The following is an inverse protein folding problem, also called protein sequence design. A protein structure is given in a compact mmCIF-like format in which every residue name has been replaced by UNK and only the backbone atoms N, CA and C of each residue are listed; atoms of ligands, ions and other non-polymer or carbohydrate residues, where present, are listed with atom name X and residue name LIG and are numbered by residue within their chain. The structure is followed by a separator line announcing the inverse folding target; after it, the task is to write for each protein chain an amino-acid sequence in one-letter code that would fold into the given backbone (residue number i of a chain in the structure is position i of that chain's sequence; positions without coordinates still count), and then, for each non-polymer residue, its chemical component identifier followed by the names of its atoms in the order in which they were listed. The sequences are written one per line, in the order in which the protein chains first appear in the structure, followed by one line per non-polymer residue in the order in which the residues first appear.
data_IF_089823882237
#
_entry.id   IF_089823882237
#
_cell.length_a   1.000
_cell.length_b   1.000
_cell.length_c   1.000
_cell.angle_alpha   90.00
_cell.angle_beta   90.00
_cell.angle_gamma   90.00
#
_symmetry.space_group_name_H-M   'P 1'
#
loop_
_entity.id
_entity.type
_entity.pdbx_description
1 polymer ?
#
# COMPACT_ATOMS: atom_id res chain seq x y z
N UNK A 1 21.56 23.76 -55.53
CA UNK A 1 20.17 23.20 -54.98
C UNK A 1 20.24 22.15 -54.51
N UNK A 2 20.43 22.48 -52.72
CA UNK A 2 20.17 20.92 -51.83
C UNK A 2 18.51 21.01 -51.11
N UNK A 3 18.22 19.73 -52.37
CA UNK A 3 17.16 19.47 -51.66
C UNK A 3 16.69 18.42 -50.43
N UNK A 4 15.61 19.77 -49.22
CA UNK A 4 15.51 19.03 -48.44
C UNK A 4 14.27 18.76 -48.45
N UNK A 5 14.92 16.94 -48.17
CA UNK A 5 13.34 15.91 -47.82
C UNK A 5 12.87 16.21 -46.54
N UNK A 6 11.89 16.76 -46.34
CA UNK A 6 11.01 16.69 -45.42
C UNK A 6 10.78 16.11 -45.23
N UNK A 7 10.74 15.38 -44.34
CA UNK A 7 10.06 13.77 -43.50
C UNK A 7 8.53 13.80 -43.40
N UNK A 8 7.54 13.45 -43.89
CA UNK A 8 6.18 13.57 -43.53
C UNK A 8 5.92 12.57 -42.17
N UNK A 9 5.71 13.43 -41.13
CA UNK A 9 5.97 13.16 -39.43
C UNK A 9 4.38 12.62 -39.41
N UNK A 10 3.67 13.17 -40.32
CA UNK A 10 2.17 12.84 -40.19
C UNK A 10 1.47 11.27 -40.72
N UNK A 11 2.25 10.90 -41.50
CA UNK A 11 2.28 9.35 -41.77
C UNK A 11 2.62 8.40 -41.03
N UNK A 12 3.46 8.80 -40.35
CA UNK A 12 4.96 8.09 -38.91
C UNK A 12 3.52 7.84 -37.85
N UNK A 13 3.01 9.11 -37.67
CA UNK A 13 2.45 9.46 -36.46
C UNK A 13 1.19 8.50 -36.05
N UNK A 14 0.51 7.93 -37.71
CA UNK A 14 -0.69 7.25 -37.75
C UNK A 14 -0.32 6.19 -37.80
N UNK A 15 1.11 5.14 -38.60
CA UNK A 15 1.49 4.03 -38.67
C UNK A 15 1.59 3.84 -37.16
N UNK A 16 2.46 4.74 -35.75
CA UNK A 16 2.51 4.28 -34.67
C UNK A 16 1.58 4.11 -33.83
N UNK A 17 0.40 4.82 -33.94
CA UNK A 17 -0.92 4.93 -33.39
C UNK A 17 -1.95 3.76 -34.04
N UNK A 18 -1.58 3.31 -35.52
CA UNK A 18 -1.93 1.99 -35.13
C UNK A 18 -1.40 0.73 -34.66
N UNK A 19 0.13 0.75 -35.10
CA UNK A 19 0.56 -0.30 -34.27
C UNK A 19 0.68 -0.71 -32.37
N UNK A 20 0.54 0.44 -32.29
CA UNK A 20 0.01 0.63 -30.82
C UNK A 20 -1.07 0.42 -30.26
N UNK A 21 -1.97 0.43 -31.05
CA UNK A 21 -3.76 0.10 -30.80
C UNK A 21 -3.39 -1.72 -31.01
N UNK A 22 -3.20 -1.67 -32.11
CA UNK A 22 -2.94 -3.35 -32.87
C UNK A 22 -2.18 -4.38 -31.52
N UNK A 23 -1.11 -4.30 -31.33
CA UNK A 23 -0.19 -4.79 -29.74
C UNK A 23 -1.44 -4.57 -28.90
N UNK A 24 -2.37 -3.35 -28.39
CA UNK A 24 -3.19 -3.59 -27.11
C UNK A 24 -4.36 -4.02 -27.28
N UNK A 25 -4.37 -4.42 -28.51
CA UNK A 25 -5.86 -5.41 -28.78
C UNK A 25 -5.42 -6.88 -28.71
N UNK A 26 -4.26 -7.01 -29.34
CA UNK A 26 -3.43 -8.73 -29.51
C UNK A 26 -3.36 -8.79 -28.03
N UNK A 27 -2.65 -7.91 -27.01
CA UNK A 27 -2.54 -8.55 -25.59
C UNK A 27 -3.83 -8.53 -24.52
N UNK A 28 -4.63 -7.59 -25.41
CA UNK A 28 -6.15 -7.91 -24.41
C UNK A 28 -6.65 -9.55 -24.37
N UNK A 29 -5.98 -10.19 -25.96
CA UNK A 29 -7.00 -11.37 -26.43
C UNK A 29 -6.23 -12.42 -25.45
N UNK A 30 -4.45 -11.98 -25.03
CA UNK A 30 -3.56 -12.97 -24.48
C UNK A 30 -4.10 -13.07 -23.25
N UNK A 31 -4.43 -12.00 -22.61
CA UNK A 31 -5.09 -11.91 -20.78
C UNK A 31 -6.15 -12.61 -20.69
N UNK A 32 -7.49 -12.01 -21.73
CA UNK A 32 -8.38 -12.77 -21.88
C UNK A 32 -8.35 -14.63 -21.69
N UNK A 33 -7.31 -14.90 -22.47
CA UNK A 33 -7.17 -16.58 -22.54
C UNK A 33 -6.55 -16.67 -21.39
N UNK A 34 -5.18 -16.15 -20.80
CA UNK A 34 -4.65 -16.91 -19.62
C UNK A 34 -5.40 -16.58 -18.62
N UNK A 35 -6.42 -15.39 -18.44
CA UNK A 35 -7.45 -15.36 -17.43
C UNK A 35 -8.67 -16.70 -17.09
N UNK A 36 -8.99 -17.06 -18.52
CA UNK A 36 -9.82 -18.04 -18.61
C UNK A 36 -9.32 -19.23 -18.19
N UNK A 37 -8.11 -19.57 -18.97
CA UNK A 37 -7.32 -20.72 -18.31
C UNK A 37 -6.83 -21.15 -16.97
N UNK A 38 -6.71 -19.63 -16.20
CA UNK A 38 -6.70 -20.14 -14.69
C UNK A 38 -8.13 -19.49 -13.99
N UNK A 39 -8.98 -19.77 -14.51
CA UNK A 39 -10.21 -19.09 -13.75
C UNK A 39 -10.89 -20.03 -12.69
N UNK A 40 -10.49 -21.38 -12.70
CA UNK A 40 -10.67 -22.57 -11.84
C UNK A 40 -10.21 -22.34 -10.30
N UNK A 41 -8.30 -22.05 -10.51
CA UNK A 41 -7.84 -21.49 -9.89
C UNK A 41 -7.65 -20.37 -9.20
N UNK A 42 -8.44 -19.48 -9.77
CA UNK A 42 -8.67 -17.79 -8.97
C UNK A 42 -10.49 -18.39 -8.65
N UNK A 43 -11.28 -18.98 -8.92
CA UNK A 43 -12.71 -19.57 -8.24
C UNK A 43 -12.22 -20.39 -7.09
N UNK A 44 -11.33 -21.02 -6.93
CA UNK A 44 -11.06 -21.89 -5.74
C UNK A 44 -10.37 -21.00 -4.63
N UNK A 45 -10.02 -19.83 -4.71
CA UNK A 45 -8.98 -19.04 -3.81
C UNK A 45 -9.87 -17.42 -3.47
N UNK A 46 -10.78 -17.55 -4.25
CA UNK A 46 -12.14 -16.32 -4.39
C UNK A 46 -12.71 -16.39 -2.67
N UNK A 47 -12.42 -15.14 -2.23
CA UNK A 47 -13.54 -14.92 -0.84
C UNK A 47 -15.06 -14.67 -1.67
N UNK A 48 -15.68 -15.26 -0.67
CA UNK A 48 -17.46 -14.85 -1.00
C UNK A 48 -18.28 -14.17 -1.36
N UNK A 49 -17.15 -12.86 -0.79
CA UNK A 49 -18.05 -11.59 -1.16
C UNK A 49 -17.62 -10.65 -2.65
N UNK A 50 -16.41 -11.47 -2.78
CA UNK A 50 -16.33 -11.74 -5.04
C UNK A 50 -16.46 -12.54 -5.67
N UNK A 51 -16.57 -11.77 -7.12
CA UNK A 51 -16.41 -13.00 -7.78
C UNK A 51 -15.11 -13.04 -9.27
N UNK A 52 -15.13 -13.77 -9.69
CA UNK A 52 -13.72 -14.25 -10.32
C UNK A 52 -14.46 -13.48 -11.45
N UNK A 53 -15.36 -13.30 -11.88
CA UNK A 53 -15.49 -12.87 -13.29
C UNK A 53 -15.77 -11.72 -13.10
N UNK A 54 -15.76 -10.52 -11.94
CA UNK A 54 -15.76 -9.05 -11.64
C UNK A 54 -14.43 -8.93 -11.26
N UNK A 55 -13.28 -9.77 -10.77
CA UNK A 55 -12.24 -9.44 -10.56
C UNK A 55 -11.45 -9.38 -11.93
N UNK A 56 -11.57 -10.11 -12.80
CA UNK A 56 -11.39 -10.41 -14.36
C UNK A 56 -11.48 -8.99 -15.43
N UNK A 57 -12.63 -8.68 -14.87
CA UNK A 57 -13.41 -7.52 -15.54
C UNK A 57 -12.36 -6.34 -15.24
N UNK A 58 -12.23 -6.45 -13.74
CA UNK A 58 -11.75 -5.28 -13.47
C UNK A 58 -10.05 -4.80 -13.53
N UNK A 59 -9.54 -6.68 -13.76
CA UNK A 59 -8.45 -6.20 -14.24
C UNK A 59 -7.99 -5.86 -15.31
N UNK A 60 -9.04 -6.32 -16.69
CA UNK A 60 -8.64 -5.18 -17.84
C UNK A 60 -9.37 -4.05 -17.84
N UNK A 61 -9.51 -3.93 -17.18
CA UNK A 61 -10.21 -1.94 -16.92
C UNK A 61 -8.63 -1.60 -16.72
N UNK A 62 -7.90 -2.13 -15.36
CA UNK A 62 -7.10 -1.67 -15.03
C UNK A 62 -5.84 -1.60 -15.94
N UNK A 63 -5.84 -2.77 -16.92
CA UNK A 63 -4.67 -2.59 -17.74
C UNK A 63 -5.18 -1.92 -19.16
N UNK A 64 -6.35 -1.69 -19.51
CA UNK A 64 -7.26 -0.18 -20.41
C UNK A 64 -6.24 1.27 -20.15
N UNK A 65 -6.12 1.39 -18.41
CA UNK A 65 -6.03 2.10 -18.00
C UNK A 65 -4.44 2.45 -17.94
N UNK A 66 -3.96 1.71 -17.24
CA UNK A 66 -2.46 1.91 -17.33
C UNK A 66 -1.31 1.22 -19.00
N UNK A 67 -1.54 1.19 -19.72
CA UNK A 67 -1.22 1.24 -21.14
C UNK A 67 0.34 0.40 -20.84
N UNK A 68 0.85 0.83 -19.91
CA UNK A 68 1.79 -0.01 -19.38
C UNK A 68 2.17 -0.97 -19.19
N UNK A 69 0.80 -1.86 -18.58
CA UNK A 69 0.95 -3.46 -18.39
C UNK A 69 0.82 -3.67 -19.40
N UNK A 70 0.18 -3.31 -20.59
CA UNK A 70 0.02 -4.19 -21.89
C UNK A 70 1.89 -4.34 -22.08
N UNK A 71 2.97 -4.07 -22.31
CA UNK A 71 4.36 -4.38 -21.62
C UNK A 71 4.99 -5.67 -20.94
N UNK A 72 3.96 -5.66 -19.85
CA UNK A 72 4.19 -6.37 -18.72
C UNK A 72 4.02 -8.20 -19.35
N UNK A 73 4.79 -9.02 -18.48
CA UNK A 73 4.64 -10.17 -19.17
C UNK A 73 2.78 -10.96 -18.89
N UNK A 74 2.50 -11.45 -19.32
CA UNK A 74 0.71 -12.26 -19.21
C UNK A 74 0.87 -12.95 -17.70
N UNK A 75 1.74 -13.94 -17.63
CA UNK A 75 2.72 -14.54 -16.45
C UNK A 75 2.46 -13.62 -15.00
N UNK A 76 2.97 -12.08 -14.96
CA UNK A 76 2.91 -11.62 -14.00
C UNK A 76 1.46 -11.21 -13.80
N UNK A 77 0.95 -10.52 -14.57
CA UNK A 77 -0.56 -10.15 -14.61
C UNK A 77 -0.99 -11.17 -14.44
N UNK A 78 -1.34 -12.61 -14.02
CA UNK A 78 -1.88 -13.35 -13.79
C UNK A 78 -1.28 -13.53 -12.17
N UNK A 79 -0.22 -13.71 -12.03
CA UNK A 79 0.29 -13.62 -10.72
C UNK A 79 -0.43 -12.50 -10.08
N UNK A 80 -0.25 -11.44 -10.24
CA UNK A 80 -1.16 -10.24 -9.40
C UNK A 80 -2.37 -9.98 -9.01
N UNK A 81 -3.19 -10.95 -10.01
CA UNK A 81 -4.80 -11.15 -10.30
C UNK A 81 -5.15 -12.52 -9.28
N UNK A 82 -4.46 -13.48 -8.68
CA UNK A 82 -4.14 -14.41 -7.91
C UNK A 82 -3.62 -13.70 -6.79
N UNK A 83 -2.80 -12.65 -6.63
CA UNK A 83 -2.91 -12.34 -5.26
C UNK A 83 -4.13 -11.30 -4.92
N UNK A 84 -4.95 -10.64 -5.44
CA UNK A 84 -6.21 -9.82 -5.42
C UNK A 84 -7.05 -11.02 -4.82
N UNK A 85 -6.86 -12.13 -5.96
CA UNK A 85 -7.65 -13.11 -5.47
C UNK A 85 -7.68 -13.87 -3.77
N UNK A 86 -6.15 -13.94 -3.43
CA UNK A 86 -6.55 -14.70 -2.37
C UNK A 86 -6.17 -13.13 -1.10
N UNK A 87 -6.15 -11.94 -1.36
CA UNK A 87 -6.63 -11.23 -0.24
C UNK A 87 -7.94 -10.67 -0.69
N UNK A 88 -9.07 -10.83 -1.46
CA UNK A 88 -10.26 -10.72 -1.38
C UNK A 88 -9.83 -8.92 -1.51
N UNK A 89 -8.82 -8.49 -2.31
CA UNK A 89 -8.82 -7.53 -2.86
C UNK A 89 -8.54 -7.02 -4.03
N UNK A 90 -9.31 -5.97 -4.99
CA UNK A 90 -9.63 -5.51 -6.05
C UNK A 90 -9.12 -4.10 -6.46
N UNK A 91 -8.24 -4.59 -7.84
CA UNK A 91 -7.03 -3.58 -8.18
C UNK A 91 -8.14 -2.39 -8.41
N UNK A 92 -8.54 -1.50 -7.54
CA UNK A 92 -9.17 -0.23 -8.10
C UNK A 92 -8.45 1.22 -8.04
N UNK A 93 -9.29 1.81 -8.51
CA UNK A 93 -9.21 3.57 -7.99
C UNK A 93 -9.64 3.98 -6.68
N UNK A 94 -10.05 3.18 -6.17
CA UNK A 94 -10.79 3.82 -4.22
C UNK A 94 -9.40 3.15 -3.34
N UNK A 95 -8.45 2.37 -3.90
CA UNK A 95 -6.87 2.50 -3.19
C UNK A 95 -6.81 1.29 -2.16
N UNK A 96 -7.45 0.12 -2.94
CA UNK A 96 -7.56 -0.96 -2.32
C UNK A 96 -6.60 -1.82 -2.27
N UNK A 97 -6.14 -2.25 -3.81
CA UNK A 97 -5.12 -2.78 -4.61
C UNK A 97 -4.67 -2.21 -5.70
N UNK A 98 -3.62 -2.19 -6.08
CA UNK A 98 -2.93 -1.60 -7.57
C UNK A 98 -2.18 -2.46 -8.57
N UNK A 99 -2.32 -2.46 -9.87
CA UNK A 99 -1.53 -3.22 -10.25
C UNK A 99 -0.32 -2.82 -10.88
N UNK A 100 0.95 -2.25 -11.04
CA UNK A 100 1.77 -1.64 -11.14
C UNK A 100 2.82 -2.46 -12.17
N UNK A 101 3.52 -2.15 -13.35
CA UNK A 101 4.51 -2.35 -13.83
C UNK A 101 5.83 -1.81 -13.31
N UNK A 102 6.58 -2.62 -13.09
CA UNK A 102 8.20 -2.66 -12.54
C UNK A 102 8.66 -3.23 -13.59
N UNK A 103 10.30 -2.96 -14.60
CA UNK A 103 11.11 -2.99 -15.05
C UNK A 103 12.09 -4.19 -14.08
N UNK A 104 11.79 -5.41 -14.12
CA UNK A 104 12.55 -6.41 -14.03
C UNK A 104 14.73 -5.85 -14.72
N UNK A 105 15.37 -5.83 -13.19
CA UNK A 105 16.57 -5.16 -13.59
C UNK A 105 17.49 -6.12 -14.16
N UNK A 106 17.15 -7.58 -13.98
CA UNK A 106 17.86 -8.68 -14.58
C UNK A 106 17.63 -9.17 -15.66
N UNK A 107 16.09 -9.47 -15.65
CA UNK A 107 15.48 -10.01 -17.03
C UNK A 107 15.44 -8.77 -18.32
N UNK A 108 15.46 -7.29 -17.88
CA UNK A 108 15.04 -6.44 -18.76
C UNK A 108 13.28 -6.12 -18.74
N UNK A 109 12.76 -7.43 -18.61
CA UNK A 109 11.16 -7.25 -18.86
C UNK A 109 10.57 -6.99 -18.02
N UNK A 110 9.21 -6.01 -18.57
CA UNK A 110 8.12 -5.48 -17.52
C UNK A 110 7.41 -6.31 -16.54
N UNK A 111 7.43 -6.51 -15.61
CA UNK A 111 6.31 -7.10 -14.77
C UNK A 111 5.77 -6.58 -14.49
N UNK A 112 4.29 -6.97 -14.23
CA UNK A 112 3.29 -6.77 -13.10
C UNK A 112 3.44 -6.96 -11.57
N UNK A 113 3.49 -5.97 -11.13
CA UNK A 113 3.30 -6.23 -9.40
C UNK A 113 2.14 -5.71 -9.14
N UNK A 114 1.73 -6.47 -8.12
CA UNK A 114 0.72 -6.57 -7.28
C UNK A 114 0.87 -5.97 -5.89
N UNK A 115 -0.17 -4.58 -5.82
CA UNK A 115 0.41 -3.72 -4.48
C UNK A 115 -0.77 -3.18 -3.63
N UNK A 116 -0.26 -4.01 -2.11
CA UNK A 116 -1.42 -3.36 -1.68
C UNK A 116 -1.53 -1.99 -1.36
N UNK A 117 -3.07 -1.23 -1.28
CA UNK A 117 -3.12 0.35 -0.90
C UNK A 117 -3.57 0.13 0.83
N UNK A 118 -3.33 1.50 1.42
CA UNK A 118 -3.14 2.05 2.67
C UNK A 118 -4.83 1.43 3.08
N UNK A 119 -5.98 1.35 2.17
CA UNK A 119 -7.17 1.18 2.63
C UNK A 119 -7.62 -0.08 2.43
N UNK A 120 -6.51 -0.67 1.48
CA UNK A 120 -6.27 -2.29 1.36
C UNK A 120 -6.42 -3.14 2.65
N UNK A 121 -5.11 -2.56 3.38
CA UNK A 121 -4.76 -2.67 4.36
C UNK A 121 -5.17 -2.74 5.80
N UNK A 122 -5.77 -1.49 5.87
CA UNK A 122 -7.08 -1.30 6.80
C UNK A 122 -7.96 -2.28 6.67
N UNK A 123 -8.66 -2.26 5.31
CA UNK A 123 -9.86 -3.80 5.09
C UNK A 123 -9.27 -4.78 5.65
N UNK A 124 -7.83 -5.18 5.07
CA UNK A 124 -6.94 -6.41 5.84
C UNK A 124 -7.40 -6.65 7.37
N UNK A 125 -7.03 -5.45 7.94
CA UNK A 125 -6.52 -5.50 9.79
C UNK A 125 -8.11 -5.73 10.18
N UNK A 126 -9.15 -5.02 9.66
CA UNK A 126 -10.48 -4.74 10.27
C UNK A 126 -10.89 -6.43 9.66
N UNK A 127 -10.77 -6.80 9.60
CA UNK A 127 -11.07 -8.05 8.97
C UNK A 127 -11.26 -9.41 9.98
N UNK A 128 -9.59 -9.19 10.69
CA UNK A 128 -9.25 -9.62 11.77
C UNK A 128 -10.72 -9.92 13.02
N UNK A 129 -11.66 -8.76 12.90
CA UNK A 129 -12.55 -8.80 14.16
C UNK A 129 -11.80 -8.39 15.65
N UNK A 130 -10.55 -8.27 16.03
CA UNK A 130 -9.68 -7.88 16.89
C UNK A 130 -9.76 -5.92 16.99
N UNK A 131 -9.64 -5.25 15.67
CA UNK A 131 -9.33 -3.88 15.64
C UNK A 131 -11.03 -2.95 15.70
N UNK A 132 -10.94 -2.68 16.50
CA UNK A 132 -12.50 -1.81 16.38
C UNK A 132 -12.80 -0.38 15.55
N UNK A 133 -11.46 -0.03 15.46
CA UNK A 133 -11.04 1.07 15.23
C UNK A 133 -9.77 1.46 14.53
N UNK A 134 -9.39 1.39 12.99
CA UNK A 134 -7.89 2.04 12.56
C UNK A 134 -8.25 3.18 11.56
N UNK A 135 -7.21 4.04 11.21
CA UNK A 135 -7.03 4.74 10.20
C UNK A 135 -5.80 5.10 10.38
N UNK A 136 -5.77 6.22 8.77
CA UNK A 136 -4.10 6.56 8.77
C UNK A 136 -4.14 8.37 7.72
N UNK A 137 -4.01 9.09 8.45
CA UNK A 137 -4.02 10.41 8.63
C UNK A 137 -2.65 11.57 8.16
N UNK A 138 -2.96 12.39 7.48
CA UNK A 138 -2.11 13.52 7.21
C UNK A 138 -2.55 14.44 8.57
N UNK A 139 -1.13 15.13 8.54
CA UNK A 139 -1.66 16.29 9.53
C UNK A 139 -0.39 17.48 8.91
N UNK A 140 -1.21 18.44 8.82
CA UNK A 140 -0.79 19.78 8.41
C UNK A 140 -0.13 20.60 9.17
N UNK A 141 0.29 22.09 8.71
CA UNK A 141 1.46 22.83 9.66
C UNK A 141 0.16 23.50 10.66
N UNK A 142 -1.13 23.52 10.41
CA UNK A 142 -1.80 24.61 11.33
C UNK A 142 -2.86 23.78 11.96
N UNK A 143 -2.73 22.03 11.67
CA UNK A 143 -3.73 21.55 12.22
C UNK A 143 -3.05 21.35 13.91
N UNK A 144 -4.07 21.45 15.16
CA UNK A 144 -3.42 20.86 16.29
C UNK A 144 -3.46 19.28 16.39
N UNK A 145 -2.42 18.95 16.43
CA UNK A 145 -1.29 17.57 16.91
C UNK A 145 -0.87 17.36 17.18
N UNK A 146 -1.23 16.72 18.57
CA UNK A 146 -0.55 17.05 20.41
C UNK A 146 -0.53 15.15 20.75
N UNK A 147 0.62 14.44 20.33
CA UNK A 147 1.08 13.01 20.80
C UNK A 147 1.55 12.67 21.76
N UNK A 148 1.28 11.91 23.16
CA UNK A 148 2.67 11.06 23.95
C UNK A 148 2.89 9.59 23.58
N UNK A 149 3.72 9.46 23.66
CA UNK A 149 4.42 8.70 24.45
C UNK A 149 4.62 7.89 25.69
N UNK A 150 5.12 6.67 25.79
CA UNK A 150 5.25 5.72 26.67
C UNK A 150 4.25 4.81 27.43
N UNK A 151 3.75 5.22 28.63
CA UNK A 151 2.90 4.29 29.39
C UNK A 151 1.45 4.67 28.85
N UNK A 152 1.22 5.85 28.99
CA UNK A 152 -0.36 6.80 28.98
C UNK A 152 -0.12 7.26 27.17
N UNK A 153 0.30 6.61 26.62
CA UNK A 153 -0.11 6.66 24.94
C UNK A 153 -1.21 7.46 24.72
N UNK A 154 -1.07 9.03 24.40
CA UNK A 154 -2.45 9.56 23.67
C UNK A 154 -2.19 10.59 22.74
N UNK A 155 -3.55 10.35 21.75
CA UNK A 155 -2.86 11.01 20.31
C UNK A 155 -4.09 12.20 20.25
N UNK A 156 -4.11 13.35 20.00
CA UNK A 156 -5.22 14.64 19.75
C UNK A 156 -4.53 14.96 18.09
N UNK A 157 -5.84 14.67 17.46
CA UNK A 157 -5.59 15.54 16.19
C UNK A 157 -6.76 16.06 15.96
N UNK A 158 -6.61 17.73 15.72
CA UNK A 158 -7.54 17.99 15.48
C UNK A 158 -7.46 18.98 14.00
N UNK A 159 -7.86 18.72 12.77
CA UNK A 159 -7.59 19.76 11.63
C UNK A 159 -7.86 21.30 11.75
N UNK A 160 -7.50 21.72 10.95
CA UNK A 160 -7.77 23.42 10.89
C UNK A 160 -8.95 23.80 10.80
N UNK A 161 -9.58 23.47 9.73
CA UNK A 161 -10.89 24.06 9.62
C UNK A 161 -12.33 23.63 11.14
N UNK A 162 -11.62 22.72 12.04
CA UNK A 162 -12.39 22.32 13.61
C UNK A 162 -11.71 23.31 14.55
N UNK A 163 -10.80 24.11 14.35
CA UNK A 163 -10.26 24.30 15.44
C UNK A 163 -11.29 25.86 16.16
N UNK A 164 -11.87 26.27 15.01
CA UNK A 164 -13.08 27.20 15.54
C UNK A 164 -13.65 26.63 17.02
N UNK A 165 -13.74 25.34 16.99
CA UNK A 165 -14.65 25.15 18.09
C UNK A 165 -13.97 24.66 19.31
N UNK A 166 -12.46 24.84 19.41
CA UNK A 166 -11.41 25.00 20.58
C UNK A 166 -11.60 26.46 20.61
N UNK A 167 -12.42 27.66 20.34
CA UNK A 167 -11.80 29.27 20.95
C UNK A 167 -12.12 29.33 22.59
N UNK A 168 -13.22 28.48 22.84
CA UNK A 168 -13.71 28.46 24.23
C UNK A 168 -12.88 27.46 24.99
N UNK A 169 -11.87 27.26 24.73
CA UNK A 169 -11.11 25.68 25.53
C UNK A 169 -10.58 25.87 26.89
N UNK A 170 -10.87 25.05 27.57
CA UNK A 170 -10.77 25.68 28.89
C UNK A 170 -10.16 24.41 29.74
N UNK A 171 -8.90 24.44 29.68
CA UNK A 171 -8.13 22.82 29.99
C UNK A 171 -7.75 22.67 31.39
N UNK A 172 -8.19 21.60 32.23
CA UNK A 172 -8.15 21.13 33.22
C UNK A 172 -6.45 21.63 34.07
N UNK A 173 -6.15 22.19 34.82
CA UNK A 173 -4.94 21.94 35.11
C UNK A 173 -4.52 21.21 35.76
N UNK A 174 -4.68 20.08 36.17
CA UNK A 174 -4.07 19.05 36.52
C UNK A 174 -4.24 17.63 35.74
N UNK A 175 -4.33 18.05 34.18
CA UNK A 175 -4.03 17.17 33.08
C UNK A 175 -2.90 17.65 32.07
N UNK A 176 -1.94 17.07 32.43
CA UNK A 176 -0.87 17.44 30.91
C UNK A 176 -0.87 17.67 29.78
N UNK A 177 -1.86 16.77 29.18
CA UNK A 177 -2.56 16.97 27.98
C UNK A 177 -3.12 18.19 27.51
N UNK A 178 -4.39 18.46 28.33
CA UNK A 178 -5.43 19.50 28.48
C UNK A 178 -4.14 20.43 28.35
N UNK A 179 -3.12 21.18 29.14
CA UNK A 179 -2.23 21.92 29.15
C UNK A 179 -1.20 22.51 28.02
N UNK A 180 -0.53 21.45 27.13
CA UNK A 180 -0.27 21.23 26.24
C UNK A 180 -1.13 21.36 24.80
N UNK A 181 -2.59 21.24 24.67
CA UNK A 181 -3.32 21.41 23.55
C UNK A 181 -3.68 23.38 24.26
N UNK A 182 -3.77 23.80 25.23
CA UNK A 182 -4.02 25.27 25.17
C UNK A 182 -2.84 25.79 25.38
N UNK A 183 -1.63 25.23 25.03
CA UNK A 183 -0.13 26.12 24.82
C UNK A 183 -0.59 26.32 23.48
N UNK A 184 -0.40 24.35 22.53
CA UNK A 184 -0.80 24.93 21.28
C UNK A 184 -1.82 25.74 20.51
N UNK A 185 -2.91 25.43 20.99
CA UNK A 185 -4.31 26.46 20.27
C UNK A 185 -3.65 28.23 20.76
N UNK A 186 -3.05 28.53 21.50
CA UNK A 186 -2.58 29.76 21.69
C UNK A 186 -1.31 30.16 21.00
N UNK A 187 -0.55 29.46 20.10
CA UNK A 187 0.69 29.63 19.42
C UNK A 187 -0.01 29.27 17.84
N UNK A 188 -0.84 29.11 17.59
CA UNK A 188 -1.82 28.64 16.12
C UNK A 188 -2.24 30.09 16.27
N UNK A 189 -3.11 30.29 17.08
CA UNK A 189 -4.04 31.94 17.45
C UNK A 189 -3.02 32.86 16.88
N UNK A 190 -2.01 32.90 17.51
CA UNK A 190 -0.78 33.89 18.06
C UNK A 190 -0.11 33.80 16.12
N UNK A 191 -0.28 32.91 15.24
CA UNK A 191 0.32 32.63 14.06
C UNK A 191 -0.99 33.06 13.03
N UNK A 192 -2.00 33.26 13.01
CA UNK A 192 -3.11 33.70 12.56
C UNK A 192 -3.32 32.64 11.09
N UNK A 193 -3.04 31.74 11.24
CA UNK A 193 -2.64 31.04 9.75
C UNK A 193 -4.59 31.15 8.70
N UNK A 194 -4.35 31.28 7.58
CA UNK A 194 -5.28 31.38 6.57
C UNK A 194 -5.96 30.11 6.06
N UNK A 195 -4.88 29.46 6.29
CA UNK A 195 -4.85 27.68 5.61
C UNK A 195 -4.62 26.82 6.58
N UNK A 196 -4.72 25.67 5.97
CA UNK A 196 -4.16 24.17 6.75
C UNK A 196 -2.30 24.34 6.89
N UNK A 197 -1.96 24.79 6.12
CA UNK A 197 -0.74 24.74 5.51
C UNK A 197 -0.18 23.73 4.43
N UNK A 198 1.36 23.08 4.19
CA UNK A 198 1.39 21.60 3.90
C UNK A 198 1.57 20.32 4.76
N UNK A 199 1.51 19.35 4.14
CA UNK A 199 1.40 18.04 4.99
C UNK A 199 2.38 18.46 6.14
N UNK A 200 3.13 17.77 7.20
CA UNK A 200 4.01 17.97 7.82
C UNK A 200 4.31 16.66 8.94
N UNK A 201 3.23 15.89 8.58
CA UNK A 201 3.45 14.63 9.41
C UNK A 201 2.13 13.53 8.85
N UNK A 202 2.10 12.50 9.13
CA UNK A 202 1.25 11.09 8.82
C UNK A 202 1.30 10.45 9.80
N UNK A 203 0.40 9.56 10.73
CA UNK A 203 0.08 8.63 11.55
C UNK A 203 -0.96 7.92 11.04
N UNK A 204 -0.61 6.77 11.92
CA UNK A 204 -1.81 5.40 11.72
C UNK A 204 -2.00 5.28 13.31
N UNK A 205 -3.06 4.94 13.88
CA UNK A 205 -3.61 4.75 15.24
C UNK A 205 -4.81 3.52 14.68
N UNK A 206 -4.64 2.91 16.08
CA UNK A 206 -5.51 2.00 16.18
C UNK A 206 -6.44 2.16 17.65
N UNK A 207 -7.65 1.28 17.27
CA UNK A 207 -8.22 0.92 18.72
C UNK A 207 -9.04 -0.75 18.79
N UNK A 208 -8.34 -1.51 19.39
CA UNK A 208 -8.67 -2.73 19.76
C UNK A 208 -10.23 -2.76 20.62
N UNK A 209 -11.15 -3.79 20.30
CA UNK A 209 -12.22 -4.17 21.39
C UNK A 209 -12.15 -4.10 22.75
N UNK A 210 -11.35 -4.14 23.24
CA UNK A 210 -10.30 -4.46 24.74
C UNK A 210 -10.39 -3.00 24.95
N UNK A 211 -10.36 -2.53 24.30
CA UNK A 211 -10.27 -0.78 24.55
C UNK A 211 -8.30 -0.19 24.36
N UNK A 212 -7.57 -1.53 23.78
CA UNK A 212 -6.28 -0.87 24.18
C UNK A 212 -5.93 -0.27 22.79
N UNK A 213 -5.57 1.29 22.82
CA UNK A 213 -4.75 1.65 21.96
C UNK A 213 -3.67 2.08 21.81
N UNK A 214 -2.79 2.24 20.18
CA UNK A 214 -1.85 2.80 19.96
C UNK A 214 -1.51 3.30 18.60
N UNK A 215 -0.63 3.81 18.67
CA UNK A 215 -0.28 4.84 17.44
C UNK A 215 1.37 4.60 17.06
N UNK A 216 1.66 4.82 15.67
CA UNK A 216 2.59 5.38 14.95
C UNK A 216 2.86 6.42 13.86
N UNK A 217 3.59 7.25 14.04
CA UNK A 217 3.62 8.53 13.32
C UNK A 217 5.18 8.26 12.50
N UNK A 218 4.69 9.31 11.78
CA UNK A 218 5.93 9.95 11.10
C UNK A 218 6.20 11.37 10.60
N UNK A 219 7.29 12.00 10.34
CA UNK A 219 7.78 13.51 9.51
C UNK A 219 7.14 13.33 8.37
N UNK A 220 6.75 13.53 7.55
CA UNK A 220 7.27 14.23 5.98
C UNK A 220 8.29 14.24 5.67
N UNK A 221 9.51 15.06 6.29
CA UNK A 221 10.78 14.32 6.23
C UNK A 221 11.61 12.71 6.33
N UNK A 222 10.54 12.28 7.59
CA UNK A 222 11.02 11.18 7.54
C UNK A 222 10.53 9.89 6.75
N UNK A 223 9.41 10.16 6.07
CA UNK A 223 8.60 9.80 4.95
C UNK A 223 9.19 10.15 3.71
N UNK A 224 10.09 11.14 3.49
CA UNK A 224 11.27 11.40 2.36
C UNK A 224 12.44 10.62 2.01
N UNK A 225 12.86 10.28 3.73
CA UNK A 225 13.78 9.50 3.89
C UNK A 225 13.72 8.49 3.85
N UNK A 226 12.28 7.61 3.77
CA UNK A 226 12.10 6.36 3.85
C UNK A 226 11.82 6.11 1.87
N UNK A 227 11.10 7.14 1.67
CA UNK A 227 10.87 6.93 0.14
C UNK A 227 12.29 6.80 -0.50
N UNK A 228 13.43 7.73 0.10
CA UNK A 228 14.48 7.96 -0.94
C UNK A 228 15.41 6.26 -0.78
N UNK A 229 15.53 5.36 0.50
CA UNK A 229 15.85 4.49 1.38
C UNK A 229 15.18 3.12 0.20
N UNK A 230 14.19 3.00 0.20
CA UNK A 230 13.42 1.54 -0.25
C UNK A 230 13.12 2.24 -1.59
N UNK A 231 12.80 3.26 -2.26
CA UNK A 231 12.63 3.51 -3.94
C UNK A 231 13.62 2.57 -4.70
N UNK A 232 13.19 1.92 -5.39
CA UNK A 232 13.97 1.38 -6.38
C UNK A 232 13.78 2.49 -7.81
N UNK A 233 12.61 3.55 -7.88
CA UNK A 233 12.78 4.09 -8.92
C UNK A 233 13.15 5.43 -8.34
N UNK A 234 14.22 5.26 -9.13
CA UNK A 234 15.23 7.09 -9.27
C UNK A 234 15.93 6.76 -10.77
N UNK A 235 15.69 7.75 -11.36
CA UNK A 235 16.35 8.37 -12.89
C UNK A 235 16.77 9.50 -12.69
N UNK A 236 18.41 9.60 -12.71
CA UNK A 236 18.89 10.66 -12.56
C UNK A 236 18.90 10.83 -11.02
N UNK A 237 19.27 10.26 -10.29
CA UNK A 237 19.53 10.50 -8.98
C UNK A 237 17.41 10.95 -7.88
N UNK A 238 16.83 11.78 -9.03
CA UNK A 238 15.75 12.02 -8.72
C UNK A 238 14.28 10.79 -8.66
N UNK A 239 13.86 10.86 -7.37
CA UNK A 239 13.03 9.69 -7.29
C UNK A 239 12.10 9.67 -8.01
N UNK A 240 11.13 8.85 -9.00
CA UNK A 240 10.38 8.66 -9.79
C UNK A 240 9.12 7.55 -9.20
N UNK A 241 8.02 7.76 -9.58
CA UNK A 241 7.09 6.47 -9.30
C UNK A 241 6.02 7.15 -8.27
N UNK A 242 5.62 5.93 -7.45
CA UNK A 242 4.19 6.10 -6.54
C UNK A 242 4.72 7.38 -5.30
N UNK A 243 6.17 7.06 -4.51
CA UNK A 243 6.86 8.61 -4.02
C UNK A 243 6.47 9.83 -4.68
N UNK A 244 5.91 10.19 -5.72
CA UNK A 244 6.00 11.50 -6.32
C UNK A 244 4.66 11.75 -6.41
N UNK A 245 4.18 10.80 -7.63
CA UNK A 245 3.05 11.25 -8.08
C UNK A 245 1.67 11.06 -6.39
N UNK A 246 2.01 10.30 -5.57
CA UNK A 246 1.01 10.16 -4.82
C UNK A 246 1.66 9.74 -2.60
N UNK A 247 2.26 10.49 -2.79
CA UNK A 247 2.76 10.90 -1.38
C UNK A 247 2.42 10.30 -0.32
N UNK A 248 1.13 10.97 -0.29
CA UNK A 248 0.63 11.19 1.17
C UNK A 248 -0.31 9.77 1.29
N UNK A 249 -0.34 8.96 -0.20
CA UNK A 249 -0.92 7.45 -0.05
C UNK A 249 -0.16 7.03 0.25
N UNK A 250 1.01 6.90 -0.15
CA UNK A 250 2.67 6.07 0.20
C UNK A 250 2.93 6.04 1.70
N UNK A 251 2.68 7.55 2.00
CA UNK A 251 3.53 7.55 3.89
C UNK A 251 2.15 7.19 4.63
N UNK A 252 0.74 7.31 4.21
CA UNK A 252 -0.41 6.65 5.06
C UNK A 252 0.11 5.16 4.93
N UNK A 253 0.40 4.58 3.89
CA UNK A 253 0.81 2.99 3.63
C UNK A 253 1.79 2.89 4.87
N UNK A 254 3.19 3.27 4.70
CA UNK A 254 4.04 3.02 5.46
C UNK A 254 3.85 3.09 6.86
N UNK A 255 2.46 4.31 7.23
CA UNK A 255 2.72 4.43 9.01
C UNK A 255 1.87 3.25 8.90
N UNK A 256 0.86 2.58 8.50
CA UNK A 256 0.15 1.80 8.31
C UNK A 256 1.24 -0.26 8.72
N UNK A 257 2.02 0.17 8.02
CA UNK A 257 2.82 -1.32 8.01
C UNK A 257 3.67 -0.90 9.22
N UNK A 258 4.14 0.21 9.39
CA UNK A 258 5.17 -0.06 10.45
C UNK A 258 4.28 0.23 11.91
N UNK A 259 3.36 0.26 12.05
CA UNK A 259 2.66 0.17 13.40
C UNK A 259 1.97 -1.38 13.25
N UNK A 260 1.74 -1.86 12.46
CA UNK A 260 1.05 -3.85 12.07
C UNK A 260 2.13 -4.53 12.68
N UNK A 261 3.57 -4.45 12.81
CA UNK A 261 4.56 -4.99 13.08
C UNK A 261 4.63 -5.23 14.72
N UNK A 262 3.59 -4.47 15.55
CA UNK A 262 3.16 -4.21 16.92
C UNK A 262 1.82 -5.08 17.13
N UNK A 263 0.51 -4.64 16.38
CA UNK A 263 -0.44 -5.11 16.82
C UNK A 263 -0.53 -6.47 16.87
N UNK A 264 -1.38 -6.79 18.07
CA UNK A 264 -1.88 -8.36 18.30
C UNK A 264 -2.63 -8.59 17.34
N UNK A 265 -2.48 -8.56 15.94
CA UNK A 265 -3.19 -9.27 15.09
C UNK A 265 -2.51 -10.56 14.81
N UNK A 266 -3.65 -12.04 14.36
CA UNK A 266 -3.28 -12.72 13.66
C UNK A 266 -1.84 -12.85 12.51
N UNK A 267 -1.18 -13.87 12.72
CA UNK A 267 0.22 -14.25 11.59
C UNK A 267 -0.22 -13.86 10.74
N UNK A 268 -1.72 -14.78 10.27
CA UNK A 268 -2.26 -14.98 8.99
C UNK A 268 -2.10 -13.75 7.93
N UNK A 269 -2.44 -12.68 9.05
CA UNK A 269 -2.84 -11.00 8.40
C UNK A 269 -1.10 -10.24 8.75
N UNK A 270 -0.12 -10.81 9.40
CA UNK A 270 0.99 -10.05 9.19
C UNK A 270 1.40 -11.01 7.69
N UNK A 271 1.45 -12.10 7.25
CA UNK A 271 1.75 -12.86 6.22
C UNK A 271 1.05 -12.18 4.93
N UNK A 272 -0.02 -12.05 5.54
CA UNK A 272 -0.92 -11.01 3.76
C UNK A 272 -0.44 -9.81 3.78
N UNK A 273 0.05 -9.20 5.09
CA UNK A 273 0.42 -7.53 4.71
C UNK A 273 1.83 -7.85 4.26
N UNK A 274 2.44 -9.00 4.22
CA UNK A 274 4.02 -9.29 3.57
C UNK A 274 4.08 -9.79 2.17
N UNK A 275 2.74 -9.95 1.40
CA UNK A 275 2.87 -10.55 0.08
C UNK A 275 2.60 -9.41 -0.79
N UNK A 276 2.81 -7.68 0.01
CA UNK A 276 2.96 -6.56 -0.38
C UNK A 276 4.17 -6.32 -1.67
N UNK A 277 3.87 -6.25 -3.22
CA UNK A 277 5.37 -5.93 -3.73
C UNK A 277 5.70 -7.56 -3.94
N UNK A 278 5.01 -8.68 -3.82
CA UNK A 278 5.63 -10.02 -4.53
C UNK A 278 5.05 -10.06 -5.55
N UNK A 279 6.08 -10.50 -6.40
CA UNK A 279 6.22 -11.01 -8.31
C UNK A 279 6.00 -12.64 -8.09
N UNK A 280 4.73 -13.15 -7.50
CA UNK A 280 4.35 -14.49 -8.21
C UNK A 280 4.76 -15.03 -9.74
N UNK A 281 5.81 -16.00 -9.98
CA UNK A 281 6.10 -16.38 -11.51
C UNK A 281 5.34 -18.14 -11.37
N UNK A 282 4.81 -18.23 -12.24
CA UNK A 282 4.01 -19.32 -12.65
C UNK A 282 5.33 -20.12 -13.12
N UNK A 283 5.22 -21.62 -12.04
CA UNK A 283 6.11 -22.65 -12.46
C UNK A 283 6.00 -23.21 -13.45
N UNK A 284 6.92 -23.33 -14.90
CA UNK A 284 7.04 -23.98 -15.70
C UNK A 284 7.32 -25.58 -15.74
N UNK A 285 6.07 -26.05 -15.50
CA UNK A 285 6.72 -27.90 -15.64
C UNK A 285 6.23 -28.78 -16.66
N UNK A 286 7.21 -28.75 -17.46
CA UNK A 286 6.39 -30.29 -18.52
C UNK A 286 6.04 -31.32 -17.91
N UNK A 287 4.83 -31.63 -17.75
CA UNK A 287 3.90 -32.97 -17.98
C UNK A 287 3.43 -33.83 -16.71
N UNK A 288 2.34 -33.86 -16.40
CA UNK A 288 1.78 -34.33 -15.71
C UNK A 288 2.29 -34.75 -14.09
N UNK A 289 1.30 -34.53 -13.34
CA UNK A 289 -0.12 -34.56 -12.71
C UNK A 289 -0.58 -33.41 -12.05
N UNK A 290 -1.81 -33.35 -11.63
CA UNK A 290 -2.79 -32.00 -10.87
C UNK A 290 -1.97 -32.22 -9.27
N UNK A 291 -0.89 -31.32 -9.70
CA UNK A 291 -0.65 -30.45 -7.90
C UNK A 291 -0.52 -29.09 -8.21
N UNK A 292 -1.24 -28.29 -7.19
CA UNK A 292 -1.02 -26.87 -7.25
C UNK A 292 0.11 -26.55 -7.80
N UNK A 293 -0.15 -25.70 -8.66
CA UNK A 293 0.80 -25.12 -9.82
C UNK A 293 1.53 -24.16 -8.48
N UNK A 294 1.20 -23.71 -7.66
CA UNK A 294 1.25 -22.47 -6.83
C UNK A 294 1.57 -22.88 -5.03
N UNK A 295 2.65 -23.75 -4.77
CA UNK A 295 3.03 -24.02 -3.90
C UNK A 295 4.25 -22.78 -3.27
N UNK A 296 3.99 -22.46 -2.90
CA UNK A 296 5.13 -21.02 -2.13
C UNK A 296 5.95 -21.92 -1.54
N UNK A 297 7.35 -21.94 -1.63
CA UNK A 297 8.25 -22.37 -1.26
C UNK A 297 8.04 -21.15 -0.05
N UNK A 298 7.90 -21.62 1.50
CA UNK A 298 7.67 -20.97 2.71
C UNK A 298 9.16 -20.92 3.66
N UNK A 299 9.74 -19.81 3.57
CA UNK A 299 10.83 -19.97 4.01
C UNK A 299 10.05 -19.64 5.54
N UNK A 300 10.22 -20.72 6.18
CA UNK A 300 10.00 -20.51 7.67
C UNK A 300 10.81 -20.17 8.41
N UNK A 301 10.88 -18.67 8.80
CA UNK A 301 11.90 -18.14 9.46
C UNK A 301 11.84 -18.62 10.73
N UNK A 302 12.49 -20.40 11.25
CA UNK A 302 12.63 -20.72 12.95
C UNK A 302 12.70 -18.95 13.83
N UNK A 303 12.20 -18.77 14.23
CA UNK A 303 12.10 -17.47 15.10
C UNK A 303 13.37 -18.83 16.16
N UNK A 304 13.79 -19.27 16.96
CA UNK A 304 14.75 -19.45 18.14
C UNK A 304 14.28 -19.38 19.34
N UNK A 305 13.22 -20.07 20.00
CA UNK A 305 12.33 -19.74 20.92
C UNK A 305 13.77 -19.42 22.30
N UNK A 306 13.51 -18.51 22.63
CA UNK A 306 14.71 -17.94 23.88
C UNK A 306 14.35 -18.81 24.74
N UNK A 307 14.75 -20.16 25.18
CA UNK A 307 14.93 -21.27 25.96
C UNK A 307 14.95 -20.34 27.19
N UNK A 308 13.66 -20.28 27.96
CA UNK A 308 13.87 -20.35 29.68
C UNK A 308 15.31 -20.95 30.54
N UNK A 309 15.82 -19.98 31.41
CA UNK A 309 16.39 -20.93 32.57
C UNK A 309 15.84 -21.46 33.44
N UNK A 310 16.44 -22.92 33.12
CA UNK A 310 16.04 -23.88 34.31
C UNK A 310 15.98 -23.31 36.21
N UNK A 311 15.16 -23.13 36.93
CA UNK A 311 15.43 -22.77 38.28
C UNK A 311 16.02 -24.18 38.72
N UNK A 312 17.32 -24.38 38.81
CA UNK A 312 17.79 -25.03 40.22
C UNK A 312 17.16 -24.84 41.29
N UNK A 313 16.98 -25.85 41.86
CA UNK A 313 16.43 -25.90 43.56
C UNK A 313 17.58 -26.04 44.09
N UNK A 314 18.68 -25.14 44.79
CA UNK A 314 19.69 -25.92 45.78
C UNK A 314 18.68 -25.89 47.25
N UNK A 315 18.91 -27.26 47.64
CA UNK A 315 18.45 -27.83 48.76
C UNK A 315 19.93 -27.60 49.39
N UNK A 316 20.40 -26.86 50.34
CA UNK A 316 21.03 -27.19 51.14
C UNK A 316 21.06 -26.52 52.88
#
# INVERSE_FOLDING_TARGET
MTTDKKVDQSNISKQLAARTQTKGENFNMIIKKELADNFQAIKSIVPKHMTPERLARITLTAISRTQKLADCTPASIVGAVMNCATLGLEPNLMGHAYLVPFKDNETGRWECQFQIGYKGQIDLIRRTGDVSKIYAETVYENDLFIYLKGEDKRLVHVPFDMLHLLENFQPNKDDFLEIMMDQAITRIKERNPKDEGKAVRYYSAYKLKDGAFDFFTLTAEQCQQHATKHSKSKKNDKLVGPWVNHFDAMAKKTCIKEMAKYMPISIEVQEKLALDEAVLKPRRDNGSESDNIFDADYKVIEVEEETKPDTQEESA
#
